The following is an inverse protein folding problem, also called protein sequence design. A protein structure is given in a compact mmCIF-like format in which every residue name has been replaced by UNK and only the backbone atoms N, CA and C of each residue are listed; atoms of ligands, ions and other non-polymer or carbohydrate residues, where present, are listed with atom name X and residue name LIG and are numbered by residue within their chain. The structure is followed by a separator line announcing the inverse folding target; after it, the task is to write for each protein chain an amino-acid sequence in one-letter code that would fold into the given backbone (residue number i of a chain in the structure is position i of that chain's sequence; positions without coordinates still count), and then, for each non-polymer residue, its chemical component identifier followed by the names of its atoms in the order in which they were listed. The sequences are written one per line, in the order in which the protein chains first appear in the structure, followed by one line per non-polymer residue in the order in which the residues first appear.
data_IF_336065263395
#
_entry.id   IF_336065263395
#
_cell.length_a   1.000
_cell.length_b   1.000
_cell.length_c   1.000
_cell.angle_alpha   90.00
_cell.angle_beta   90.00
_cell.angle_gamma   90.00
#
_symmetry.space_group_name_H-M   'P 1'
#
loop_
_entity.id
_entity.type
_entity.pdbx_description
1 polymer ?
#
# COMPACT_ATOMS: atom_id res chain seq x y z
N UNK A 1 6.75 -8.55 -14.79
CA UNK A 1 7.93 -8.67 -14.65
C UNK A 1 8.78 -7.24 -15.02
N UNK A 2 8.97 -6.75 -16.56
CA UNK A 2 9.77 -5.85 -16.94
C UNK A 2 9.82 -4.89 -16.23
N UNK A 3 8.33 -4.13 -15.93
CA UNK A 3 8.05 -2.48 -15.25
C UNK A 3 8.61 -3.11 -13.78
N UNK A 4 8.83 -4.15 -13.21
CA UNK A 4 9.51 -4.72 -11.63
C UNK A 4 10.75 -4.47 -12.11
N UNK A 5 11.50 -4.84 -13.40
CA UNK A 5 12.98 -5.33 -13.64
C UNK A 5 13.64 -3.56 -13.23
N UNK A 6 12.62 -2.51 -14.18
CA UNK A 6 12.88 -1.10 -14.48
C UNK A 6 13.05 -0.20 -12.73
N UNK A 7 11.97 -0.82 -11.74
CA UNK A 7 11.80 -0.22 -10.93
C UNK A 7 13.05 -0.63 -9.68
N UNK A 8 13.47 -1.69 -10.21
CA UNK A 8 14.83 -2.02 -9.19
C UNK A 8 16.11 -1.91 -9.60
N UNK A 9 16.22 -1.32 -11.15
CA UNK A 9 17.31 -0.68 -11.70
C UNK A 9 17.35 0.33 -10.75
N UNK A 10 16.17 1.24 -11.24
CA UNK A 10 16.31 2.49 -10.50
C UNK A 10 16.53 2.67 -9.27
N UNK A 11 15.98 1.55 -8.23
CA UNK A 11 16.59 1.87 -6.96
C UNK A 11 18.11 1.65 -7.01
N UNK A 12 18.64 0.93 -7.73
CA UNK A 12 20.12 1.10 -7.53
C UNK A 12 21.10 2.22 -8.28
N UNK A 13 20.62 2.86 -9.57
CA UNK A 13 20.56 3.97 -9.73
C UNK A 13 20.31 5.21 -8.31
N UNK A 14 19.42 5.28 -7.66
CA UNK A 14 19.05 5.81 -6.68
C UNK A 14 20.17 6.05 -5.66
N UNK A 15 20.59 4.21 -4.87
CA UNK A 15 21.27 3.33 -4.11
C UNK A 15 23.05 4.41 -4.41
N UNK A 16 23.51 4.12 -5.41
CA UNK A 16 24.65 4.65 -6.21
C UNK A 16 25.08 5.88 -5.72
N UNK A 17 24.08 6.78 -6.13
CA UNK A 17 24.66 8.40 -6.19
C UNK A 17 24.22 8.58 -4.34
N UNK A 18 24.00 7.83 -3.72
CA UNK A 18 24.42 8.14 -2.32
C UNK A 18 25.69 7.49 -2.11
N UNK A 19 26.34 5.87 -1.90
CA UNK A 19 26.88 5.43 -1.65
C UNK A 19 28.63 5.78 -2.06
N UNK A 20 28.20 6.53 -3.35
CA UNK A 20 29.36 6.69 -4.26
C UNK A 20 29.86 8.39 -3.64
N UNK A 21 28.84 9.05 -3.02
CA UNK A 21 29.09 10.16 -2.69
C UNK A 21 29.51 9.97 -0.83
N UNK A 22 28.95 9.10 -0.24
CA UNK A 22 29.96 9.05 1.30
C UNK A 22 31.07 9.55 1.50
N UNK A 23 32.28 9.39 1.08
CA UNK A 23 33.68 9.88 1.21
C UNK A 23 33.77 11.56 1.15
N UNK A 24 32.90 11.68 -0.18
CA UNK A 24 33.35 13.27 -0.16
C UNK A 24 32.20 13.92 0.35
N UNK A 25 30.92 13.73 0.86
CA UNK A 25 29.94 13.89 1.25
C UNK A 25 30.15 14.35 2.74
N UNK A 26 30.90 13.14 3.57
CA UNK A 26 31.43 13.13 4.62
C UNK A 26 32.83 14.57 4.72
N UNK A 27 33.62 14.32 4.10
CA UNK A 27 34.56 15.05 4.07
C UNK A 27 34.36 16.50 3.77
N UNK A 28 33.46 17.13 2.45
CA UNK A 28 33.34 18.40 2.36
C UNK A 28 32.35 19.00 2.41
N UNK A 29 31.20 18.30 2.81
CA UNK A 29 29.95 18.90 3.29
C UNK A 29 29.63 19.25 4.82
N UNK A 30 30.20 17.56 5.36
CA UNK A 30 29.88 17.41 7.08
C UNK A 30 31.20 17.59 7.97
N UNK A 31 32.01 17.96 7.28
CA UNK A 31 33.53 18.53 7.45
C UNK A 31 34.12 17.44 8.44
N UNK A 32 33.71 16.12 8.55
CA UNK A 32 33.90 14.48 9.03
C UNK A 32 35.37 14.14 8.48
N UNK A 33 35.91 13.40 9.56
CA UNK A 33 37.05 12.20 8.90
C UNK A 33 37.04 11.14 8.03
N UNK A 34 37.71 10.34 7.71
CA UNK A 34 36.94 9.08 7.10
C UNK A 34 36.20 7.99 7.88
N UNK A 35 36.30 8.37 9.25
CA UNK A 35 35.27 7.60 10.20
C UNK A 35 34.16 7.90 10.28
N UNK A 36 33.78 9.28 9.86
CA UNK A 36 32.59 9.32 9.41
C UNK A 36 32.00 9.22 8.37
N UNK A 37 32.74 9.06 7.35
CA UNK A 37 32.20 8.56 5.81
C UNK A 37 31.59 6.95 6.29
N UNK A 38 32.82 6.22 7.28
CA UNK A 38 32.61 4.86 8.12
C UNK A 38 30.82 4.97 8.31
N UNK A 39 30.68 5.16 9.55
CA UNK A 39 29.58 5.99 10.20
C UNK A 39 28.21 5.62 8.96
N UNK A 40 28.45 6.93 8.09
CA UNK A 40 27.06 7.35 7.31
C UNK A 40 27.17 5.53 6.42
N UNK A 41 28.01 4.94 6.01
CA UNK A 41 28.03 3.72 5.36
C UNK A 41 27.34 2.51 6.17
N UNK A 42 27.85 2.34 8.01
CA UNK A 42 26.74 1.84 8.65
C UNK A 42 25.13 2.11 8.85
N UNK A 43 25.39 3.40 9.01
CA UNK A 43 23.64 3.78 9.10
C UNK A 43 23.01 3.48 7.46
N UNK A 44 23.43 3.52 6.72
CA UNK A 44 22.72 3.23 5.56
C UNK A 44 22.67 1.43 5.35
N UNK A 45 23.55 0.98 5.98
CA UNK A 45 23.73 -0.42 5.72
C UNK A 45 22.51 -1.07 6.61
N UNK A 46 22.48 -0.33 8.12
CA UNK A 46 21.90 -0.71 8.94
C UNK A 46 20.02 -0.31 8.58
N UNK A 47 19.96 0.90 8.48
CA UNK A 47 18.22 1.22 7.94
C UNK A 47 17.95 -0.12 6.39
N UNK A 48 18.80 -0.09 5.39
CA UNK A 48 18.57 -1.27 4.43
C UNK A 48 18.43 -2.26 5.05
N UNK A 49 18.76 -3.17 6.39
CA UNK A 49 18.74 -4.31 6.58
C UNK A 49 17.42 -4.13 7.57
N UNK A 50 17.64 -3.50 8.39
CA UNK A 50 16.16 -3.24 9.19
C UNK A 50 14.52 -2.60 8.12
N UNK A 51 15.11 -2.03 7.08
CA UNK A 51 13.63 -1.80 6.02
C UNK A 51 13.29 -3.62 5.78
N UNK A 52 14.06 -4.61 5.45
CA UNK A 52 14.57 -5.40 4.65
C UNK A 52 13.45 -6.13 5.86
N UNK A 53 13.74 -6.47 7.05
CA UNK A 53 13.19 -6.86 7.73
C UNK A 53 11.72 -6.32 8.48
N UNK A 54 11.76 -5.12 8.35
CA UNK A 54 10.34 -4.62 8.51
C UNK A 54 9.75 -5.45 7.07
N UNK A 55 9.86 -5.57 6.11
CA UNK A 55 8.91 -5.43 5.13
C UNK A 55 8.59 -7.16 5.20
N UNK A 56 9.34 -8.29 5.40
CA UNK A 56 8.93 -9.41 6.40
C UNK A 56 7.64 -9.67 7.49
N UNK A 57 8.14 -8.64 8.21
CA UNK A 57 7.06 -8.61 9.15
C UNK A 57 5.46 -8.11 9.20
N UNK A 58 5.45 -7.25 8.08
CA UNK A 58 4.76 -6.59 7.56
C UNK A 58 3.69 -6.90 6.12
N UNK A 59 4.64 -8.00 5.75
CA UNK A 59 4.11 -8.32 4.49
C UNK A 59 3.44 -10.11 4.77
N UNK A 60 3.40 -10.56 6.10
CA UNK A 60 2.36 -11.35 6.75
C UNK A 60 2.79 -12.87 5.54
N UNK A 61 4.00 -13.15 5.06
CA UNK A 61 3.99 -14.48 4.38
C UNK A 61 3.52 -13.89 2.36
N UNK A 62 2.78 -12.89 2.42
CA UNK A 62 2.48 -12.48 1.18
C UNK A 62 3.72 -11.70 0.52
N UNK A 63 3.11 -11.42 -0.40
CA UNK A 63 4.25 -10.37 -1.11
C UNK A 63 2.85 -8.74 -1.23
N UNK A 64 3.94 -7.77 -0.46
CA UNK A 64 2.94 -6.61 0.18
C UNK A 64 3.46 -5.75 -0.70
N UNK A 65 2.75 -5.42 -2.24
CA UNK A 65 3.23 -4.95 -3.11
C UNK A 65 2.81 -2.95 -2.70
N UNK A 66 2.09 -3.00 -1.43
CA UNK A 66 1.67 -1.46 -1.61
C UNK A 66 2.85 -1.23 -0.69
N UNK A 67 3.77 -1.56 -0.15
CA UNK A 67 5.24 -1.26 0.24
C UNK A 67 6.08 -0.75 -0.74
N UNK A 68 5.76 -0.90 -2.22
CA UNK A 68 6.67 -0.64 -2.80
C UNK A 68 6.37 0.89 -3.08
N UNK A 69 5.29 1.57 -3.60
CA UNK A 69 4.53 3.34 -3.44
C UNK A 69 5.42 3.59 -2.01
N UNK A 70 5.33 3.15 -1.12
CA UNK A 70 5.71 3.60 0.30
C UNK A 70 6.88 3.61 0.58
N UNK A 71 7.83 3.08 -0.09
CA UNK A 71 9.31 2.80 0.03
C UNK A 71 9.51 3.79 -0.85
N UNK A 72 9.07 4.14 -2.17
CA UNK A 72 9.30 4.95 -3.15
C UNK A 72 9.06 6.72 -2.55
N UNK A 73 7.57 6.76 -1.61
CA UNK A 73 7.85 8.12 -1.27
C UNK A 73 8.71 8.52 -0.29
N UNK A 74 8.92 7.32 0.26
CA UNK A 74 9.74 8.03 2.04
C UNK A 74 11.53 8.24 1.40
N UNK A 75 11.77 6.99 0.21
CA UNK A 75 13.26 7.55 -0.30
C UNK A 75 13.28 8.87 -0.99
N UNK A 76 12.19 9.51 -1.33
CA UNK A 76 11.90 11.07 -1.80
C UNK A 76 11.83 12.11 -0.48
N UNK A 77 11.29 11.46 0.42
CA UNK A 77 11.20 12.90 1.46
C UNK A 77 12.62 12.82 2.31
N UNK A 78 12.65 11.64 2.45
CA UNK A 78 14.04 11.88 3.33
C UNK A 78 15.20 12.52 2.53
N UNK A 79 15.51 12.01 0.98
CA UNK A 79 16.04 11.92 0.37
C UNK A 79 16.32 13.88 0.00
N UNK A 80 14.83 14.22 -0.09
CA UNK A 80 14.86 15.64 0.00
C UNK A 80 15.35 16.69 1.53
N UNK A 81 14.90 16.14 2.73
CA UNK A 81 14.81 16.51 3.81
C UNK A 81 16.32 16.35 3.70
N UNK A 82 17.42 15.55 3.65
CA UNK A 82 18.99 15.36 3.48
C UNK A 82 19.40 16.70 2.82
N UNK A 83 18.72 16.51 1.60
CA UNK A 83 19.11 17.73 0.90
C UNK A 83 19.40 19.10 1.74
N UNK A 84 18.07 19.36 2.79
CA UNK A 84 17.94 20.38 3.28
C UNK A 84 18.67 20.68 4.35
N UNK A 85 18.96 19.06 5.09
CA UNK A 85 19.88 19.20 6.90
C UNK A 85 21.27 19.11 6.07
N UNK A 86 22.05 18.68 4.90
CA UNK A 86 23.32 19.35 4.46
C UNK A 86 23.44 20.65 4.26
N UNK A 87 22.40 21.29 4.25
CA UNK A 87 22.48 23.08 3.31
C UNK A 87 22.83 23.94 4.82
N UNK A 88 24.01 24.57 4.58
CA UNK A 88 24.47 26.05 5.60
C UNK A 88 24.84 25.36 6.45
N UNK A 89 25.28 24.36 6.80
CA UNK A 89 26.53 23.78 7.89
C UNK A 89 27.46 24.52 8.18
N UNK A 90 27.72 25.15 9.63
CA UNK A 90 29.06 25.61 9.27
C UNK A 90 30.00 25.23 9.34
N UNK A 91 31.00 25.52 8.52
CA UNK A 91 32.32 25.42 8.19
C UNK A 91 33.41 25.02 9.40
N UNK A 92 33.67 23.84 9.83
CA UNK A 92 34.52 23.73 11.06
C UNK A 92 35.54 22.82 10.68
N UNK A 93 36.51 22.56 11.71
CA UNK A 93 37.67 21.75 11.50
C UNK A 93 36.87 20.71 11.66
N UNK A 94 38.16 19.41 10.75
CA UNK A 94 37.81 18.18 10.15
C UNK A 94 37.89 17.30 11.52
N UNK A 95 36.43 17.00 11.82
CA UNK A 95 36.15 16.44 12.99
C UNK A 95 35.92 14.64 12.70
N UNK A 96 36.19 13.97 14.31
CA UNK A 96 35.91 12.29 14.32
C UNK A 96 34.21 11.98 14.72
N UNK A 97 34.03 11.17 14.69
CA UNK A 97 32.91 10.85 15.22
C UNK A 97 32.03 10.93 16.50
N UNK A 98 33.40 11.02 17.38
CA UNK A 98 32.89 11.84 18.40
C UNK A 98 32.03 13.26 19.06
N UNK A 99 33.27 13.88 18.02
CA UNK A 99 33.18 15.33 17.89
C UNK A 99 31.32 15.77 16.90
N UNK A 100 31.61 14.89 15.73
CA UNK A 100 30.66 14.83 14.76
C UNK A 100 28.86 14.41 15.47
N UNK A 101 28.84 13.22 16.45
CA UNK A 101 27.63 13.32 17.33
C UNK A 101 27.53 13.79 18.14
N UNK A 102 28.09 14.69 18.43
CA UNK A 102 28.16 15.77 19.76
C UNK A 102 27.03 17.06 19.28
N UNK A 103 26.87 17.39 17.68
CA UNK A 103 26.49 18.32 17.52
C UNK A 103 25.33 17.81 16.77
N UNK A 104 23.80 18.31 17.57
CA UNK A 104 22.44 18.19 17.40
C UNK A 104 22.06 18.58 15.45
N UNK A 105 22.42 18.60 14.63
CA UNK A 105 22.50 19.35 13.49
C UNK A 105 22.70 17.49 12.50
N UNK A 106 23.90 17.05 12.79
CA UNK A 106 24.22 16.09 12.74
C UNK A 106 23.15 14.87 12.42
N UNK A 107 22.42 15.06 13.80
CA UNK A 107 21.14 13.65 14.09
C UNK A 107 20.24 13.75 12.88
N UNK A 108 20.15 14.69 12.41
CA UNK A 108 19.06 15.29 11.13
C UNK A 108 19.78 14.29 10.43
N UNK A 109 20.75 14.86 9.39
CA UNK A 109 21.38 13.71 8.32
C UNK A 109 21.50 12.33 8.95
N UNK A 110 22.15 12.23 9.78
CA UNK A 110 21.53 10.41 10.09
C UNK A 110 20.59 9.89 10.00
N UNK A 111 19.27 10.60 11.05
CA UNK A 111 18.00 10.29 11.12
C UNK A 111 17.64 10.01 9.28
N UNK A 112 17.74 11.15 8.65
CA UNK A 112 17.58 11.14 7.26
C UNK A 112 18.01 9.91 6.05
N UNK A 113 19.49 9.43 6.65
CA UNK A 113 20.09 8.85 5.40
C UNK A 113 19.66 7.68 6.25
N UNK A 114 19.54 7.43 7.75
CA UNK A 114 18.77 6.09 8.10
C UNK A 114 17.57 5.68 7.14
N UNK A 115 16.08 6.57 7.74
CA UNK A 115 14.70 6.41 6.88
C UNK A 115 14.54 5.94 5.69
N UNK A 116 15.72 7.10 4.89
CA UNK A 116 15.70 6.75 3.27
C UNK A 116 16.31 5.57 3.44
N UNK A 117 17.43 4.79 3.65
CA UNK A 117 17.67 3.49 3.47
C UNK A 117 16.89 2.13 3.69
N UNK A 118 16.08 3.11 5.00
CA UNK A 118 14.74 1.84 5.48
C UNK A 118 14.23 1.77 4.41
N UNK A 119 13.28 2.79 3.44
CA UNK A 119 12.78 2.84 2.85
C UNK A 119 13.01 2.15 1.25
N UNK A 120 14.63 2.06 1.26
CA UNK A 120 14.92 1.66 -0.12
C UNK A 120 14.73 0.25 0.22
N UNK A 121 15.06 -0.38 1.50
CA UNK A 121 14.70 -1.70 1.84
C UNK A 121 13.19 -2.10 1.75
N UNK A 122 12.20 -1.29 2.43
CA UNK A 122 10.64 -1.37 2.10
C UNK A 122 10.39 -1.67 0.30
N UNK A 123 10.83 -0.85 -0.24
CA UNK A 123 11.12 -0.63 -2.08
C UNK A 123 10.86 -1.99 -2.30
N UNK A 124 12.49 -2.46 -2.38
CA UNK A 124 13.36 -3.60 -2.93
C UNK A 124 13.17 -4.89 -2.51
N UNK A 125 12.76 -5.33 -1.50
CA UNK A 125 12.20 -6.74 -0.89
C UNK A 125 11.23 -6.71 -1.78
N UNK A 126 9.95 -5.98 -1.91
CA UNK A 126 8.43 -6.73 -2.29
C UNK A 126 8.99 -7.04 -4.24
N UNK A 127 9.86 -5.73 -4.58
CA UNK A 127 9.96 -5.87 -5.92
C UNK A 127 10.79 -7.28 -6.59
N UNK A 128 11.62 -7.94 -5.52
CA UNK A 128 12.64 -8.90 -5.57
C UNK A 128 11.91 -10.36 -6.12
N UNK A 129 10.70 -10.03 -4.68
CA UNK A 129 9.59 -11.26 -4.87
C UNK A 129 8.50 -11.31 -5.40
N UNK A 130 8.19 -10.43 -6.56
CA UNK A 130 7.26 -10.10 -7.21
C UNK A 130 8.04 -10.46 -8.72
N UNK A 131 9.20 -10.25 -9.06
CA UNK A 131 10.38 -10.95 -10.19
C UNK A 131 10.44 -12.48 -9.77
N UNK A 132 10.43 -12.61 -8.80
CA UNK A 132 10.28 -14.14 -8.56
C UNK A 132 9.53 -15.33 -8.56
N UNK A 133 8.52 -14.84 -8.21
CA UNK A 133 7.26 -14.65 -8.44
C UNK A 133 6.12 -15.58 -10.04
N UNK A 134 6.61 -14.04 -10.38
CA UNK A 134 5.44 -13.65 -11.44
C UNK A 134 6.43 -14.65 -12.60
N UNK A 135 7.92 -14.86 -12.65
CA UNK A 135 8.95 -15.02 -13.83
C UNK A 135 8.59 -16.74 -13.80
N UNK A 136 8.23 -17.02 -15.01
CA UNK A 136 7.79 -18.83 -15.45
C UNK A 136 9.30 -19.34 -15.19
N UNK A 137 8.83 -20.30 -14.59
CA UNK A 137 10.11 -21.35 -13.84
C UNK A 137 11.45 -21.77 -14.93
N UNK A 138 10.90 -21.56 -16.35
CA UNK A 138 11.93 -22.17 -17.07
C UNK A 138 12.88 -21.01 -17.28
N UNK A 139 12.54 -19.71 -17.18
CA UNK A 139 13.01 -18.37 -17.63
C UNK A 139 13.25 -17.39 -16.14
N UNK A 140 13.06 -18.29 -15.10
CA UNK A 140 13.64 -17.15 -13.81
C UNK A 140 14.75 -17.32 -13.60
N UNK A 141 15.93 -18.40 -14.38
CA UNK A 141 17.23 -17.39 -14.32
C UNK A 141 17.88 -16.65 -15.20
N UNK A 142 17.09 -16.48 -16.57
CA UNK A 142 17.63 -15.43 -17.49
C UNK A 142 16.87 -14.59 -17.21
N UNK A 143 15.84 -14.18 -16.49
CA UNK A 143 15.34 -12.94 -15.84
C UNK A 143 15.89 -12.11 -14.79
N UNK A 144 16.28 -13.05 -13.92
CA UNK A 144 16.96 -12.64 -12.76
C UNK A 144 18.79 -12.23 -13.37
N UNK A 145 19.34 -12.58 -14.40
CA UNK A 145 20.56 -12.11 -15.30
C UNK A 145 20.31 -11.02 -15.45
N UNK A 146 19.44 -11.11 -16.50
CA UNK A 146 18.85 -9.60 -17.25
C UNK A 146 18.55 -8.69 -15.89
N UNK A 147 17.78 -8.97 -14.96
CA UNK A 147 17.81 -7.73 -14.17
C UNK A 147 18.91 -7.15 -13.59
N UNK A 148 20.00 -8.23 -13.34
CA UNK A 148 22.13 -7.62 -12.93
C UNK A 148 22.32 -7.09 -13.76
N UNK A 149 22.30 -7.59 -15.05
CA UNK A 149 22.85 -6.50 -16.15
C UNK A 149 21.85 -5.12 -16.19
N UNK A 150 20.86 -4.73 -16.17
CA UNK A 150 19.79 -3.74 -16.01
C UNK A 150 20.53 -3.13 -14.99
N UNK A 151 20.69 -3.66 -13.93
CA UNK A 151 21.21 -2.90 -12.51
C UNK A 151 22.66 -2.01 -12.73
N UNK A 152 23.27 -2.98 -13.44
CA UNK A 152 24.66 -2.53 -13.67
C UNK A 152 25.02 -1.27 -14.68
N UNK A 153 23.79 -1.48 -15.66
CA UNK A 153 23.55 -0.16 -16.85
C UNK A 153 23.12 0.92 -15.92
N UNK A 154 22.28 1.05 -15.11
CA UNK A 154 21.51 2.04 -14.23
C UNK A 154 22.90 2.67 -12.86
N UNK A 155 23.30 1.70 -12.35
CA UNK A 155 24.44 2.22 -11.87
C UNK A 155 25.52 2.91 -12.56
N UNK A 156 26.10 2.54 -13.80
CA UNK A 156 27.20 3.26 -14.83
C UNK A 156 26.66 4.84 -14.91
N UNK A 157 25.01 4.66 -15.63
CA UNK A 157 24.45 5.84 -15.58
C UNK A 157 24.77 6.55 -14.97
N UNK A 158 24.22 6.03 -13.16
CA UNK A 158 23.94 6.86 -12.30
C UNK A 158 25.23 7.69 -11.98
N UNK A 159 26.63 6.95 -12.07
CA UNK A 159 27.85 7.13 -11.67
C UNK A 159 28.57 8.60 -12.66
N UNK A 160 27.95 7.89 -14.24
CA UNK A 160 28.35 9.33 -15.56
C UNK A 160 27.57 10.38 -14.87
N UNK A 161 26.13 10.58 -14.81
CA UNK A 161 25.09 11.71 -14.36
C UNK A 161 25.63 12.51 -13.13
N UNK A 162 26.29 11.53 -12.20
CA UNK A 162 26.42 12.40 -11.08
C UNK A 162 28.10 13.13 -11.25
N UNK A 163 29.14 12.46 -11.75
CA UNK A 163 29.92 13.02 -12.60
C UNK A 163 30.15 14.29 -13.06
N UNK A 164 29.17 14.10 -14.26
CA UNK A 164 28.74 15.03 -15.47
C UNK A 164 28.08 16.54 -14.29
N UNK A 165 27.34 16.42 -13.35
CA UNK A 165 27.07 16.85 -12.40
C UNK A 165 27.66 17.91 -12.03
N UNK A 166 28.73 17.20 -11.15
CA UNK A 166 29.75 17.78 -10.32
C UNK A 166 30.93 18.26 -10.78
N UNK A 167 30.69 18.02 -12.35
CA UNK A 167 32.07 19.04 -13.20
C UNK A 167 31.29 20.09 -13.72
N UNK A 168 30.14 20.44 -13.84
CA UNK A 168 29.13 21.56 -13.80
C UNK A 168 29.12 22.36 -12.47
N UNK A 169 29.74 22.07 -11.44
CA UNK A 169 29.33 22.36 -10.39
C UNK A 169 28.64 22.65 -9.26
N UNK A 170 27.56 21.50 -9.39
CA UNK A 170 27.06 20.87 -8.65
C UNK A 170 27.27 20.43 -7.57
N UNK A 171 26.73 20.89 -6.06
CA UNK A 171 27.34 20.38 -4.61
C UNK A 171 26.85 19.27 -4.78
N UNK A 172 27.21 18.04 -3.99
CA UNK A 172 26.52 17.14 -3.22
C UNK A 172 25.63 16.98 -2.68
N UNK A 173 24.66 18.07 -2.06
CA UNK A 173 23.55 18.31 -1.56
C UNK A 173 22.81 18.59 -2.24
N UNK A 174 23.34 19.50 -3.35
CA UNK A 174 22.21 19.50 -4.82
C UNK A 174 21.76 18.38 -5.97
N UNK A 175 23.25 17.56 -5.92
CA UNK A 175 22.86 15.87 -6.40
C UNK A 175 22.00 15.42 -5.66
N UNK A 176 22.01 15.20 -4.54
CA UNK A 176 20.90 14.36 -3.77
C UNK A 176 19.38 15.24 -3.63
N UNK A 177 19.62 16.35 -3.71
CA UNK A 177 18.15 17.26 -4.32
C UNK A 177 17.53 16.82 -5.56
N UNK A 178 18.51 16.69 -6.61
CA UNK A 178 18.02 16.35 -8.27
C UNK A 178 17.69 14.80 -7.82
N UNK A 179 18.07 14.46 -7.11
CA UNK A 179 17.64 12.71 -7.43
C UNK A 179 16.77 12.29 -6.55
N UNK A 180 16.20 13.31 -5.23
CA UNK A 180 15.16 13.30 -4.48
C UNK A 180 14.58 13.79 -5.29
N UNK A 181 14.74 14.64 -5.99
CA UNK A 181 13.49 15.30 -7.40
C UNK A 181 12.93 14.09 -8.24
N UNK A 182 13.91 13.38 -8.65
CA UNK A 182 13.68 12.49 -9.90
C UNK A 182 13.11 11.17 -9.32
N UNK A 183 13.48 10.78 -8.16
CA UNK A 183 12.75 9.80 -7.41
C UNK A 183 11.03 10.11 -6.82
N UNK A 184 11.25 11.22 -6.93
CA UNK A 184 9.76 11.34 -6.08
C UNK A 184 8.82 11.39 -8.01
N UNK A 185 9.15 11.87 -8.82
CA UNK A 185 8.61 11.81 -10.01
C UNK A 185 8.16 9.65 -10.63
N UNK A 186 9.19 9.02 -10.19
CA UNK A 186 9.07 7.39 -10.01
C UNK A 186 8.18 6.98 -9.46
N UNK A 187 8.45 7.56 -8.05
CA UNK A 187 7.34 7.07 -7.00
C UNK A 187 5.70 7.52 -7.38
N UNK A 188 5.73 8.79 -8.18
CA UNK A 188 4.83 9.10 -8.53
C UNK A 188 3.47 8.16 -9.71
N UNK A 189 4.69 8.07 -10.62
CA UNK A 189 4.47 6.53 -11.62
C UNK A 189 4.19 5.64 -10.94
N UNK A 190 4.98 4.98 -9.94
CA UNK A 190 4.35 4.05 -8.89
C UNK A 190 2.98 3.81 -8.80
N UNK A 191 2.90 5.28 -7.71
CA UNK A 191 1.33 5.38 -7.00
C UNK A 191 0.40 5.59 -8.35
N UNK A 192 0.43 5.95 -8.95
CA UNK A 192 -0.88 5.82 -10.57
C UNK A 192 -0.62 4.66 -10.78
N UNK A 193 0.22 3.61 -11.06
CA UNK A 193 0.14 2.62 -11.42
C UNK A 193 -0.43 1.39 -10.77
N UNK A 194 -0.84 1.52 -9.34
CA UNK A 194 -0.81 0.52 -8.75
C UNK A 194 -1.94 1.33 -7.17
N UNK A 195 -2.11 2.29 -7.34
CA UNK A 195 -3.15 2.54 -6.13
C UNK A 195 -3.60 2.18 -5.30
N UNK A 196 -4.07 1.05 -5.75
CA UNK A 196 -4.90 0.43 -4.92
C UNK A 196 -4.28 -0.35 -3.76
N UNK A 197 -2.73 -0.90 -4.32
CA UNK A 197 -2.11 -1.54 -3.06
C UNK A 197 -1.81 -0.80 -2.30
N UNK A 198 -1.69 0.37 -2.25
CA UNK A 198 -1.07 1.39 -1.14
C UNK A 198 -2.34 1.75 -0.23
N UNK A 199 -3.71 2.12 -0.72
CA UNK A 199 -4.94 2.06 -0.46
C UNK A 199 -4.72 0.75 0.68
N UNK A 200 -5.13 -0.45 0.01
CA UNK A 200 -5.07 -1.61 1.11
C UNK A 200 -3.92 -1.56 2.20
N UNK A 201 -2.75 -1.43 1.98
CA UNK A 201 -1.76 -1.36 2.89
C UNK A 201 -1.98 -0.37 4.05
N UNK A 202 -2.49 1.28 3.60
CA UNK A 202 -2.98 2.13 4.66
C UNK A 202 -3.86 1.75 5.47
N UNK A 203 -4.75 0.77 4.46
CA UNK A 203 -6.39 0.30 5.15
C UNK A 203 -5.51 -0.47 6.48
N UNK A 204 -4.62 -1.11 6.23
CA UNK A 204 -4.22 -2.32 7.25
C UNK A 204 -3.46 -1.97 7.78
N UNK A 205 -3.22 -0.80 8.15
CA UNK A 205 -2.48 -0.37 9.52
C UNK A 205 -3.53 0.66 10.16
N UNK A 206 -3.94 1.38 9.38
CA UNK A 206 -5.65 2.45 9.90
C UNK A 206 -5.90 1.46 10.90
N UNK A 207 -6.75 0.30 10.44
CA UNK A 207 -7.47 -0.98 10.83
C UNK A 207 -6.97 -1.03 12.69
N UNK A 208 -5.55 -1.54 12.21
CA UNK A 208 -4.79 -1.85 13.34
C UNK A 208 -4.83 -0.88 14.74
N UNK A 209 -4.40 0.43 14.34
CA UNK A 209 -4.06 1.36 15.19
C UNK A 209 -5.35 2.05 15.39
N UNK A 210 -6.54 2.32 14.98
CA UNK A 210 -7.51 2.60 15.15
C UNK A 210 -8.38 1.53 15.99
N UNK A 211 -8.66 0.35 15.77
CA UNK A 211 -8.98 -0.96 16.38
C UNK A 211 -7.82 -1.98 16.95
N UNK A 212 -8.25 -2.52 17.97
CA UNK A 212 -8.33 -4.05 18.06
C UNK A 212 -8.66 -4.87 16.97
N UNK A 213 -8.22 -4.87 15.66
CA UNK A 213 -8.87 -5.06 14.44
C UNK A 213 -8.55 -7.40 14.69
N UNK A 214 -9.26 -7.59 14.57
CA UNK A 214 -9.02 -9.21 14.44
C UNK A 214 -9.35 -10.08 13.37
N UNK A 215 -8.72 -10.72 12.49
CA UNK A 215 -9.43 -11.71 11.47
C UNK A 215 -8.79 -12.86 11.50
N UNK A 216 -10.14 -13.58 10.77
CA UNK A 216 -10.32 -15.21 11.21
C UNK A 216 -10.68 -15.83 9.71
N UNK A 217 -10.19 -17.17 9.40
CA UNK A 217 -10.24 -17.33 7.84
C UNK A 217 -9.95 -16.84 6.68
N UNK A 218 -9.00 -15.73 6.95
CA UNK A 218 -7.98 -14.92 6.07
C UNK A 218 -7.88 -15.39 4.86
N UNK A 219 -7.53 -17.32 5.36
CA UNK A 219 -6.91 -18.06 3.79
C UNK A 219 -7.93 -18.21 3.19
N UNK A 220 -9.27 -17.86 3.37
CA UNK A 220 -10.87 -18.39 2.88
C UNK A 220 -10.67 -17.37 1.56
N UNK A 221 -10.19 -16.10 1.52
CA UNK A 221 -9.82 -15.04 0.59
C UNK A 221 -9.00 -15.74 -0.25
N UNK A 222 -9.61 -15.46 -1.39
CA UNK A 222 -8.33 -16.05 -2.50
C UNK A 222 -7.45 -14.71 -2.72
N UNK A 223 -6.30 -15.08 -2.85
CA UNK A 223 -4.94 -14.79 -3.19
C UNK A 223 -4.56 -14.76 -4.96
N UNK A 224 -5.50 -15.55 -5.78
CA UNK A 224 -5.14 -15.36 -6.81
C UNK A 224 -6.54 -15.86 -7.70
N UNK A 225 -7.24 -15.37 -8.70
CA UNK A 225 -8.38 -15.81 -9.53
C UNK A 225 -9.56 -14.80 -8.98
N UNK A 226 -10.85 -14.79 -9.58
CA UNK A 226 -11.48 -14.02 -9.63
C UNK A 226 -12.56 -14.56 -8.28
N UNK A 227 -13.14 -13.79 -7.54
CA UNK A 227 -13.80 -14.08 -6.53
C UNK A 227 -14.89 -12.86 -5.93
N UNK A 228 -16.04 -13.45 -5.52
CA UNK A 228 -16.68 -12.27 -4.74
C UNK A 228 -16.89 -12.63 -3.57
N UNK A 229 -17.01 -11.06 -2.60
CA UNK A 229 -16.88 -10.89 -1.31
C UNK A 229 -17.74 -10.14 -0.68
N UNK A 230 -19.43 -11.20 -0.20
CA UNK A 230 -20.35 -10.86 -0.02
C UNK A 230 -20.20 -10.91 1.63
N UNK A 231 -20.40 -9.53 2.19
CA UNK A 231 -19.85 -8.98 3.54
C UNK A 231 -21.37 -8.41 4.25
N UNK A 232 -22.16 -8.53 5.59
CA UNK A 232 -22.59 -7.48 5.92
C UNK A 232 -22.73 -6.29 6.06
N UNK A 233 -23.37 -5.29 6.18
CA UNK A 233 -22.98 -3.40 5.92
C UNK A 233 -22.97 -2.99 6.63
N UNK A 234 -22.78 -2.78 7.79
CA UNK A 234 -22.72 -2.11 9.80
C UNK A 234 -22.14 -0.84 9.67
N UNK A 235 -21.80 -0.20 9.02
CA UNK A 235 -20.65 1.18 9.14
C UNK A 235 -19.87 1.68 7.98
N UNK A 236 -19.79 2.68 7.76
CA UNK A 236 -19.27 3.52 6.43
C UNK A 236 -17.63 2.46 6.41
N UNK A 237 -17.16 2.23 7.58
CA UNK A 237 -15.83 1.90 7.18
C UNK A 237 -15.49 0.53 7.16
N UNK A 238 -17.03 -0.22 6.64
CA UNK A 238 -16.24 -1.74 6.37
C UNK A 238 -16.06 -2.10 5.42
N UNK A 239 -15.93 -1.43 3.28
CA UNK A 239 -14.93 -1.33 2.66
C UNK A 239 -13.43 -1.37 3.33
N UNK A 240 -13.36 -0.57 4.25
CA UNK A 240 -11.82 -0.16 4.30
C UNK A 240 -11.44 -1.30 5.53
N UNK A 241 -11.81 -2.04 6.36
CA UNK A 241 -12.15 -3.09 7.14
C UNK A 241 -11.72 -4.48 6.36
N UNK A 242 -12.94 -4.43 5.13
CA UNK A 242 -12.17 -5.50 4.31
C UNK A 242 -10.97 -5.38 3.43
N UNK A 243 -10.79 -4.32 2.95
CA UNK A 243 -9.25 -4.23 2.25
C UNK A 243 -8.96 -4.39 3.00
N UNK A 244 -8.18 -4.11 4.59
CA UNK A 244 -7.45 -4.27 5.26
C UNK A 244 -7.21 -5.86 5.56
N UNK A 245 -8.29 -6.73 5.71
CA UNK A 245 -8.48 -8.05 6.11
C UNK A 245 -7.24 -9.17 4.55
N UNK A 246 -8.18 -8.15 3.60
CA UNK A 246 -7.66 -8.97 1.79
C UNK A 246 -6.16 -9.13 1.43
N UNK A 247 -5.77 -10.05 1.14
CA UNK A 247 -4.28 -10.43 0.85
C UNK A 247 -3.80 -9.58 -0.58
N UNK A 248 -4.77 -9.04 -1.47
CA UNK A 248 -4.94 -8.20 -2.54
C UNK A 248 -6.35 -7.53 -2.65
N UNK A 249 -6.10 -6.43 -3.32
CA UNK A 249 -7.28 -5.32 -3.53
C UNK A 249 -8.91 -5.74 -3.43
N UNK A 250 -9.43 -5.28 -3.12
CA UNK A 250 -11.32 -5.88 -3.93
C UNK A 250 -11.44 -4.36 -4.29
N UNK A 251 -12.01 -4.47 -5.26
CA UNK A 251 -12.84 -3.64 -5.79
C UNK A 251 -14.37 -3.74 -5.39
N UNK A 252 -14.63 -2.72 -4.70
CA UNK A 252 -16.19 -2.92 -4.07
C UNK A 252 -17.12 -1.49 -5.25
N UNK A 253 -18.82 -2.40 -5.14
CA UNK A 253 -19.60 -1.81 -5.50
C UNK A 253 -20.35 -0.42 -5.18
N UNK A 254 -20.31 0.22 -4.54
CA UNK A 254 -20.85 1.52 -4.01
C UNK A 254 -21.49 2.38 -4.45
N UNK A 255 -22.55 3.36 -3.72
CA UNK A 255 -23.34 3.95 -3.75
C UNK A 255 -22.84 4.98 -5.27
N UNK A 256 -23.43 6.06 -5.86
CA UNK A 256 -22.82 6.20 -6.83
C UNK A 256 -22.53 7.92 -6.79
N UNK A 257 -23.51 8.27 -5.48
CA UNK A 257 -23.16 9.60 -4.35
C UNK A 257 -22.37 9.90 -3.47
N UNK A 258 -21.36 8.65 -3.00
CA UNK A 258 -20.47 8.53 -2.21
C UNK A 258 -19.23 9.32 -3.42
N UNK A 259 -18.95 9.11 -4.84
CA UNK A 259 -17.97 9.55 -5.38
C UNK A 259 -18.09 10.99 -5.50
N UNK A 260 -19.42 11.73 -5.11
CA UNK A 260 -19.49 13.20 -6.00
C UNK A 260 -18.88 13.99 -4.19
N UNK A 261 -18.52 13.04 -3.29
CA UNK A 261 -18.27 13.70 -2.01
C UNK A 261 -16.72 13.86 -2.18
N UNK A 262 -16.25 15.55 -2.22
CA UNK A 262 -14.90 15.79 -2.41
C UNK A 262 -13.51 14.93 -1.24
N UNK A 263 -12.72 14.25 -1.75
CA UNK A 263 -11.46 13.77 -0.73
C UNK A 263 -12.34 11.89 -1.08
N UNK A 264 -13.33 11.66 -0.55
CA UNK A 264 -13.69 10.55 -0.40
C UNK A 264 -14.39 9.95 -1.84
N UNK A 265 -14.34 10.64 -3.19
CA UNK A 265 -14.87 10.19 -4.11
C UNK A 265 -13.52 10.64 -4.82
N UNK A 266 -12.69 11.26 -4.85
CA UNK A 266 -11.17 10.72 -5.52
C UNK A 266 -10.49 9.20 -4.94
N UNK A 267 -10.87 9.07 -2.97
CA UNK A 267 -10.22 7.75 -2.79
C UNK A 267 -10.48 6.91 -3.46
N UNK A 268 -12.29 6.73 -3.84
CA UNK A 268 -12.87 5.33 -4.24
C UNK A 268 -12.40 5.81 -5.56
N UNK A 269 -12.49 6.44 -6.48
CA UNK A 269 -11.66 6.36 -7.57
C UNK A 269 -10.68 5.75 -7.88
N UNK A 270 -9.20 6.07 -6.61
CA UNK A 270 -7.87 5.41 -6.88
C UNK A 270 -8.11 3.88 -6.18
N UNK A 271 -8.92 3.77 -5.59
CA UNK A 271 -9.58 2.03 -5.42
C UNK A 271 -9.93 1.28 -5.86
N UNK A 272 -10.54 2.25 -7.17
CA UNK A 272 -11.26 1.50 -8.70
C UNK A 272 -12.65 1.04 -8.18
N UNK A 273 -13.16 1.38 -7.35
CA UNK A 273 -14.58 1.63 -6.62
C UNK A 273 -15.35 1.56 -7.99
N UNK A 274 -16.45 1.38 -7.83
CA UNK A 274 -17.52 0.81 -8.93
C UNK A 274 -18.93 1.44 -8.31
N UNK A 275 -19.42 2.45 -8.96
CA UNK A 275 -20.24 3.40 -8.85
C UNK A 275 -21.41 2.54 -9.34
N UNK A 276 -22.36 2.82 -8.23
CA UNK A 276 -24.07 1.99 -8.86
C UNK A 276 -24.65 2.79 -8.39
N UNK A 277 -26.08 3.01 -8.98
CA UNK A 277 -27.52 3.26 -8.83
C UNK A 277 -28.18 2.31 -8.87
N UNK A 278 -29.62 3.04 -7.91
CA UNK A 278 -30.67 1.67 -7.98
C UNK A 278 -31.42 2.14 -9.46
N UNK A 279 -32.00 0.72 -10.25
CA UNK A 279 -32.47 0.82 -11.82
C UNK A 279 -33.56 1.85 -11.68
N UNK A 280 -34.45 2.27 -10.45
CA UNK A 280 -35.41 3.06 -10.85
C UNK A 280 -34.81 4.52 -11.11
N UNK A 281 -33.72 4.90 -10.21
CA UNK A 281 -33.07 6.44 -10.10
C UNK A 281 -32.58 6.33 -11.32
N UNK A 282 -31.30 5.65 -11.93
CA UNK A 282 -30.29 5.72 -13.16
C UNK A 282 -30.08 4.53 -13.81
N UNK A 283 -31.13 3.86 -14.42
CA UNK A 283 -30.97 2.12 -15.38
C UNK A 283 -29.76 2.19 -15.99
N UNK A 284 -29.12 3.26 -16.47
CA UNK A 284 -28.10 3.46 -17.25
C UNK A 284 -26.36 3.00 -16.45
N UNK A 285 -26.63 3.21 -15.72
CA UNK A 285 -25.82 3.48 -14.05
C UNK A 285 -25.64 2.37 -13.41
N UNK A 286 -26.93 1.77 -13.55
CA UNK A 286 -27.27 0.41 -12.88
C UNK A 286 -26.32 -1.05 -14.35
N UNK A 287 -26.66 -0.49 -15.37
CA UNK A 287 -26.00 -1.38 -16.33
C UNK A 287 -24.99 -1.72 -16.19
N UNK A 288 -24.35 -0.46 -16.58
CA UNK A 288 -22.76 -0.09 -16.26
C UNK A 288 -22.35 -0.45 -15.45
N UNK A 289 -22.59 -0.62 -14.05
CA UNK A 289 -22.41 -1.40 -12.88
C UNK A 289 -22.11 -2.74 -12.98
N UNK A 290 -22.61 -3.42 -13.56
CA UNK A 290 -22.80 -4.60 -14.03
C UNK A 290 -21.65 -5.09 -14.60
N UNK A 291 -21.41 -4.29 -15.82
CA UNK A 291 -20.50 -4.59 -17.26
C UNK A 291 -19.09 -4.49 -16.10
N UNK A 292 -19.08 -3.22 -15.18
CA UNK A 292 -17.90 -3.39 -14.76
C UNK A 292 -17.32 -4.27 -13.70
N UNK A 293 -18.58 -4.96 -13.06
CA UNK A 293 -18.21 -6.13 -12.16
C UNK A 293 -17.72 -7.31 -12.92
N UNK A 294 -18.61 -7.39 -14.20
CA UNK A 294 -18.34 -8.47 -15.02
C UNK A 294 -16.59 -8.13 -15.39
N UNK A 295 -16.08 -6.83 -15.93
CA UNK A 295 -14.84 -6.80 -16.67
C UNK A 295 -13.88 -7.05 -15.56
N UNK A 296 -14.51 -6.93 -13.70
CA UNK A 296 -13.45 -6.91 -12.93
C UNK A 296 -13.13 -8.58 -12.61
N UNK A 297 -14.28 -8.89 -12.77
CA UNK A 297 -14.56 -10.62 -12.36
C UNK A 297 -13.27 -11.57 -13.74
N UNK A 298 -13.48 -11.12 -14.85
CA UNK A 298 -12.79 -11.26 -16.05
C UNK A 298 -11.53 -10.98 -16.23
N UNK A 299 -10.97 -10.04 -15.35
CA UNK A 299 -9.22 -9.61 -15.15
C UNK A 299 -8.83 -10.69 -14.29
N UNK A 300 -9.75 -11.41 -13.07
CA UNK A 300 -9.08 -12.27 -12.04
C UNK A 300 -9.11 -11.56 -10.77
N UNK A 301 -10.27 -10.27 -10.41
CA UNK A 301 -9.81 -9.85 -9.12
C UNK A 301 -10.70 -9.93 -8.57
N UNK A 302 -10.98 -9.63 -7.02
CA UNK A 302 -11.37 -9.60 -5.81
C UNK A 302 -13.18 -8.35 -6.53
N UNK A 303 -13.53 -8.94 -6.63
CA UNK A 303 -15.31 -8.21 -6.50
C UNK A 303 -16.10 -7.68 -5.17
N UNK A 304 -15.69 -6.77 -4.38
CA UNK A 304 -16.50 -6.52 -2.74
C UNK A 304 -18.05 -6.07 -3.24
N UNK A 305 -18.64 -7.02 -2.68
CA UNK A 305 -20.37 -5.93 -2.42
C UNK A 305 -21.27 -6.43 -1.32
N UNK A 306 -22.16 -5.74 -0.87
CA UNK A 306 -22.91 -5.54 0.74
C UNK A 306 -24.02 -5.71 -0.25
N UNK A 307 -24.49 -7.37 0.19
CA UNK A 307 -25.91 -8.07 -0.19
C UNK A 307 -27.21 -7.03 -0.33
N UNK A 308 -27.13 -6.39 1.13
CA UNK A 308 -28.15 -5.79 1.88
C UNK A 308 -28.42 -4.44 1.29
N UNK A 309 -27.47 -4.17 0.19
CA UNK A 309 -27.71 -2.74 -0.31
C UNK A 309 -27.96 -1.52 0.50
N UNK A 310 -27.38 -1.24 1.35
CA UNK A 310 -27.20 -0.02 2.51
C UNK A 310 -26.84 -0.89 3.68
N UNK A 311 -26.57 0.40 4.78
CA UNK A 311 -25.99 0.46 6.16
C UNK A 311 -26.75 0.12 6.62
N UNK A 312 -27.25 -1.08 7.29
CA UNK A 312 -28.20 -0.81 8.73
C UNK A 312 -28.61 -0.38 9.21
N UNK A 313 -29.60 0.07 9.97
CA UNK A 313 -29.78 1.39 10.74
C UNK A 313 -30.67 0.75 12.08
N UNK A 314 -30.36 -0.52 12.25
CA UNK A 314 -30.87 -1.35 13.58
C UNK A 314 -29.65 -2.05 14.18
N UNK A 315 -28.59 -2.20 13.84
CA UNK A 315 -27.75 -3.29 13.94
C UNK A 315 -27.83 -4.72 13.11
N UNK A 316 -28.91 -5.03 12.90
CA UNK A 316 -29.66 -6.64 12.74
C UNK A 316 -29.16 -6.69 11.27
N UNK A 317 -28.85 -8.23 10.40
CA UNK A 317 -28.97 -8.66 9.04
C UNK A 317 -29.43 -7.83 8.27
N UNK A 318 -30.02 -7.29 7.37
CA UNK A 318 -30.73 -7.25 6.69
C UNK A 318 -31.18 -7.87 5.19
N UNK A 319 -31.91 -8.18 5.27
CA UNK A 319 -32.11 -9.08 3.80
C UNK A 319 -31.71 -8.81 2.55
N UNK A 320 -30.90 -9.84 1.86
CA UNK A 320 -30.51 -9.87 0.97
C UNK A 320 -31.25 -9.75 -0.07
N UNK A 321 -30.12 -8.91 -1.10
CA UNK A 321 -31.26 -8.59 -2.80
C UNK A 321 -29.95 -9.35 -3.54
N UNK A 322 -30.95 -9.87 -4.66
CA UNK A 322 -30.82 -10.55 -5.70
C UNK A 322 -29.58 -10.18 -6.81
N UNK A 323 -28.82 -8.86 -6.57
CA UNK A 323 -28.08 -8.14 -7.39
C UNK A 323 -26.53 -9.17 -7.30
N UNK A 324 -26.47 -10.24 -6.22
CA UNK A 324 -25.52 -10.85 -6.49
C UNK A 324 -25.82 -12.30 -7.59
N UNK A 325 -27.15 -12.63 -7.62
CA UNK A 325 -27.25 -13.45 -8.71
C UNK A 325 -27.19 -13.19 -9.59
N UNK A 326 -27.53 -11.94 -10.09
CA UNK A 326 -27.24 -11.25 -11.66
C UNK A 326 -26.15 -10.71 -12.36
N UNK A 327 -24.88 -11.09 -11.21
CA UNK A 327 -23.36 -11.02 -11.58
C UNK A 327 -22.74 -12.66 -11.66
N UNK A 328 -23.25 -13.83 -10.82
CA UNK A 328 -23.09 -14.78 -11.27
C UNK A 328 -23.71 -15.21 -11.91
N UNK A 329 -24.95 -15.30 -13.08
CA UNK A 329 -25.60 -15.33 -13.99
C UNK A 329 -24.62 -14.92 -14.98
N UNK A 330 -23.78 -13.83 -15.24
CA UNK A 330 -22.99 -13.19 -15.94
C UNK A 330 -21.84 -13.68 -15.80
N UNK A 331 -20.96 -13.91 -14.98
CA UNK A 331 -19.59 -14.66 -14.24
C UNK A 331 -19.73 -15.89 -13.23
N UNK A 332 -19.88 -17.07 -13.70
CA UNK A 332 -20.18 -18.00 -11.97
C UNK A 332 -18.94 -17.82 -11.46
N UNK A 333 -18.60 -17.33 -10.50
CA UNK A 333 -16.98 -17.37 -9.85
C UNK A 333 -17.44 -17.74 -8.21
N UNK A 334 -16.90 -18.33 -7.30
CA UNK A 334 -16.95 -18.56 -6.24
C UNK A 334 -17.49 -17.12 -5.52
N UNK A 335 -17.99 -17.60 -3.95
CA UNK A 335 -18.13 -16.23 -3.98
C UNK A 335 -18.04 -16.68 -1.74
N UNK A 336 -17.34 -15.45 -1.38
CA UNK A 336 -16.59 -15.65 -0.20
C UNK A 336 -17.72 -15.07 1.07
N UNK A 337 -18.46 -15.66 1.58
CA UNK A 337 -19.32 -15.24 2.98
C UNK A 337 -18.69 -14.57 3.90
N UNK A 338 -18.75 -13.13 4.63
CA UNK A 338 -17.76 -12.56 5.02
C UNK A 338 -18.59 -11.76 6.43
N UNK A 339 -18.34 -11.77 7.42
CA UNK A 339 -18.71 -10.96 8.59
C UNK A 339 -18.14 -10.35 9.73
N UNK A 340 -18.71 -8.96 9.62
CA UNK A 340 -17.77 -8.14 10.70
C UNK A 340 -18.86 -7.87 11.67
N UNK A 341 -17.93 -8.43 12.70
CA UNK A 341 -18.28 -8.20 14.15
C UNK A 341 -17.83 -7.05 14.96
N UNK A 342 -19.04 -6.72 15.61
CA UNK A 342 -18.72 -5.62 16.61
C UNK A 342 -18.72 -4.43 16.51
N UNK A 343 -19.04 -4.25 15.45
CA UNK A 343 -18.54 -2.57 14.79
C UNK A 343 -20.23 -1.85 14.78
N UNK A 344 -21.32 -2.57 14.83
CA UNK A 344 -22.40 -1.82 15.26
C UNK A 344 -22.07 -0.85 16.70
N UNK A 345 -22.67 0.28 16.74
CA UNK A 345 -21.88 1.24 17.67
C UNK A 345 -21.25 2.10 17.85
N UNK A 346 -19.92 1.76 16.74
CA UNK A 346 -18.84 2.30 16.66
C UNK A 346 -18.63 3.81 15.90
N UNK A 347 -17.95 5.03 15.74
CA UNK A 347 -17.97 6.23 15.03
C UNK A 347 -18.60 5.91 14.36
N UNK A 348 -18.41 5.41 13.13
CA UNK A 348 -18.36 5.46 11.48
C UNK A 348 -20.16 4.56 11.70
N UNK A 349 -20.61 4.13 12.13
CA UNK A 349 -21.76 3.28 12.32
C UNK A 349 -23.31 4.27 12.53
N UNK A 350 -23.99 3.89 11.79
CA UNK A 350 -25.53 5.04 12.27
C UNK A 350 -26.04 4.42 13.32
N UNK A 351 -26.28 5.22 14.35
CA UNK A 351 -27.21 4.28 15.89
C UNK A 351 -28.31 5.48 16.20
N UNK A 352 -29.52 5.06 16.56
CA UNK A 352 -30.61 5.99 16.99
C UNK A 352 -30.45 6.52 15.80
N UNK A 353 -31.14 6.12 14.58
CA UNK A 353 -31.82 6.97 13.67
C UNK A 353 -30.94 8.14 13.25
N UNK A 354 -29.98 8.35 14.20
CA UNK A 354 -29.27 9.47 13.60
C UNK A 354 -28.10 9.77 12.03
N UNK A 355 -27.35 10.80 11.88
CA UNK A 355 -26.11 11.00 10.96
C UNK A 355 -25.48 9.95 11.82
N UNK A 356 -24.32 9.25 11.01
CA UNK A 356 -23.36 8.48 11.50
C UNK A 356 -22.20 9.86 11.48
N UNK A 357 -21.12 9.36 12.66
CA UNK A 357 -20.13 10.32 12.74
C UNK A 357 -20.40 11.25 13.89
N UNK A 358 -21.84 11.35 14.50
CA UNK A 358 -22.09 12.53 15.55
C UNK A 358 -21.75 12.66 16.54
N UNK A 359 -21.31 11.38 17.21
CA UNK A 359 -20.68 11.33 18.31
C UNK A 359 -19.18 10.41 18.17
N UNK A 360 -17.56 11.64 17.93
CA UNK A 360 -16.63 10.77 18.06
C UNK A 360 -16.38 9.82 19.54
N UNK A 361 -15.92 8.80 19.53
CA UNK A 361 -15.52 8.42 20.62
C UNK A 361 -16.36 7.17 21.14
N UNK A 362 -17.45 7.31 20.95
CA UNK A 362 -18.83 6.34 21.53
C UNK A 362 -18.45 5.18 22.19
N UNK A 363 -17.98 4.37 21.76
CA UNK A 363 -17.09 3.08 21.67
C UNK A 363 -15.63 3.38 21.64
N UNK A 364 -14.11 3.86 22.59
CA UNK A 364 -13.12 4.60 22.48
C UNK A 364 -12.25 4.05 21.30
N UNK A 365 -11.00 4.35 20.89
CA UNK A 365 -9.80 4.10 20.74
C UNK A 365 -9.52 2.53 21.01
N UNK A 366 -9.51 1.86 19.91
CA UNK A 366 -8.69 0.47 19.85
C UNK A 366 -10.33 -0.84 20.74
N UNK A 367 -11.00 -0.07 19.94
CA UNK A 367 -12.50 -0.86 20.30
C UNK A 367 -12.40 -2.28 19.63
N UNK A 368 -12.55 -3.45 20.01
CA UNK A 368 -12.48 -4.98 19.23
C UNK A 368 -13.44 -5.25 18.26
N UNK A 369 -13.21 -5.28 17.23
CA UNK A 369 -13.89 -5.21 16.19
C UNK A 369 -13.16 -6.60 15.27
N UNK A 370 -13.96 -7.71 15.42
CA UNK A 370 -14.18 -8.54 14.60
C UNK A 370 -14.39 -8.76 12.81
N UNK A 371 -13.21 -9.40 12.04
CA UNK A 371 -14.01 -9.98 10.84
C UNK A 371 -13.46 -11.37 10.72
N UNK A 372 -14.50 -12.45 10.03
CA UNK A 372 -14.95 -13.89 9.91
C UNK A 372 -15.29 -13.95 8.81
N UNK A 373 -14.16 -14.76 7.83
CA UNK A 373 -14.08 -15.56 6.13
C UNK A 373 -14.65 -17.01 6.36
N UNK A 374 -15.69 -16.93 5.96
CA UNK A 374 -15.80 -18.51 5.88
C UNK A 374 -15.58 -19.15 4.54
N UNK A 375 -15.63 -20.32 4.45
CA UNK A 375 -15.50 -21.25 3.31
C UNK A 375 -16.09 -20.82 1.99
N UNK A 376 -15.48 -20.70 0.49
CA UNK A 376 -16.22 -19.74 -0.64
C UNK A 376 -17.47 -20.86 -1.10
N UNK A 377 -18.32 -20.93 -1.23
CA UNK A 377 -19.34 -21.26 -1.88
C UNK A 377 -19.34 -21.19 -3.15
N UNK A 378 -19.97 -22.78 -4.08
CA UNK A 378 -20.22 -22.75 -5.36
C UNK A 378 -20.73 -21.70 -6.03
N UNK A 379 -20.87 -21.56 -6.93
CA UNK A 379 -21.60 -20.11 -7.70
C UNK A 379 -23.18 -20.93 -7.86
N UNK A 380 -23.03 -22.21 -7.96
CA UNK A 380 -24.53 -23.10 -8.15
C UNK A 380 -25.00 -22.97 -6.70
N UNK A 381 -24.40 -23.02 -5.61
CA UNK A 381 -25.02 -23.00 -4.44
C UNK A 381 -25.22 -22.15 -3.20
N UNK A 382 -25.39 -20.75 -4.42
CA UNK A 382 -25.30 -19.58 -3.65
C UNK A 382 -26.78 -18.63 -4.06
N UNK A 383 -27.39 -18.58 -2.94
CA UNK A 383 -29.17 -17.93 -3.04
C UNK A 383 -28.95 -16.60 -2.40
N UNK A 384 -30.08 -15.24 -1.62
CA UNK A 384 -29.76 -14.80 -1.33
C UNK A 384 -29.80 -14.97 0.07
N UNK A 385 -30.97 -15.97 0.40
CA UNK A 385 -31.09 -16.31 1.57
C UNK A 385 -29.98 -17.54 2.37
N UNK A 386 -29.77 -18.40 1.38
CA UNK A 386 -28.58 -19.33 1.97
C UNK A 386 -27.22 -18.51 1.94
N UNK A 387 -26.97 -17.85 1.59
CA UNK A 387 -25.61 -16.53 1.59
C UNK A 387 -26.24 -15.75 2.89
N UNK A 388 -26.99 -15.07 3.14
CA UNK A 388 -27.38 -14.65 4.30
C UNK A 388 -27.24 -15.55 5.41
N UNK A 389 -27.74 -16.79 5.63
CA UNK A 389 -27.72 -17.42 6.50
C UNK A 389 -26.12 -18.01 6.93
N UNK A 390 -25.39 -18.16 6.14
CA UNK A 390 -24.14 -18.14 6.37
C UNK A 390 -22.97 -17.18 6.62
N UNK A 391 -23.65 -15.52 5.86
CA UNK A 391 -22.90 -14.27 7.01
C UNK A 391 -23.26 -14.74 8.54
N UNK A 392 -24.98 -15.20 8.84
CA UNK A 392 -25.66 -14.81 10.06
C UNK A 392 -24.99 -15.85 11.15
N UNK A 393 -24.56 -16.97 10.89
CA UNK A 393 -23.46 -17.88 11.40
C UNK A 393 -21.81 -17.31 10.87
N UNK A 394 -21.46 -16.55 10.50
CA UNK A 394 -20.16 -16.06 10.65
C UNK A 394 -20.48 -14.39 11.74
N UNK A 395 -21.16 -14.64 12.28
CA UNK A 395 -21.76 -13.09 12.80
C UNK A 395 -21.33 -13.72 14.63
N UNK A 396 -21.79 -15.30 14.66
CA UNK A 396 -21.97 -15.56 16.17
C UNK A 396 -20.23 -16.48 16.22
N UNK A 397 -19.45 -16.60 15.73
CA UNK A 397 -18.45 -17.55 15.91
C UNK A 397 -17.26 -16.43 16.53
#
# INVERSE_FOLDING_TARGET
VFRSLLGISWMWFFGVVFLAQFPSFAKDVLHGDEHVASLLLVVFSVGIGAGSLLTETLSRRHVEIGLVPLGAIGMSVFAADLYFASRGLPDVPAQTVGAFLAQSAHWRVLFDLFMLSLAAGLYSVPMYALIQLRAPPSHRARIIAANNILNAIFMIASSVLVGALLSMDFTIPQVFGLTALANALVALYIFLLVPEYLLRFVAFIASRIVYRFKVRGEEHIPSEGPAIIACNHVSFIDAVLLMAASPRPIRFVMDHRIFAIPVLGWLFKLGKAIPVASQKEDPAAYAAAFEAADRVLAEGDLLGIFPEGGITRDGELQPFKGGIMKILERRPVPVVPVALQNLWGSYFSRVEGGTAMAKPFRRGLFARVGLVAGHAMAPAQVDPEGLRARVSELLVV
#
